data_IF_704150995706
#
_entry.id   IF_704150995706
#
_cell.length_a   1.000
_cell.length_b   1.000
_cell.length_c   1.000
_cell.angle_alpha   90.00
_cell.angle_beta   90.00
_cell.angle_gamma   90.00
#
_symmetry.space_group_name_H-M   'P 1'
#
loop_
_entity.id
_entity.type
_entity.pdbx_description
1 polymer ?
#
# COMPACT_ATOMS: atom_id res chain seq x y z
N UNK A 1 29.53 -34.08 30.33
CA UNK A 1 28.65 -33.22 30.23
C UNK A 1 27.41 -33.60 30.98
N UNK A 2 27.60 -32.68 32.15
CA UNK A 2 26.63 -32.07 32.95
C UNK A 2 25.29 -31.37 33.03
N UNK A 3 24.18 -32.62 32.67
CA UNK A 3 22.57 -31.36 32.37
C UNK A 3 23.04 -30.21 32.94
N UNK A 4 22.57 -29.47 32.54
CA UNK A 4 22.51 -27.54 32.51
C UNK A 4 21.51 -27.44 33.22
N UNK A 5 21.18 -27.88 34.39
CA UNK A 5 19.99 -28.00 35.37
C UNK A 5 19.67 -26.18 35.50
N UNK A 6 19.98 -25.22 35.08
CA UNK A 6 19.96 -24.11 34.79
C UNK A 6 19.12 -24.11 33.40
N UNK A 7 19.58 -24.04 32.59
CA UNK A 7 18.90 -24.52 30.99
C UNK A 7 17.37 -24.64 31.36
N UNK A 8 17.71 -25.99 32.26
CA UNK A 8 16.46 -27.02 32.65
C UNK A 8 15.04 -26.19 33.13
N UNK A 9 15.62 -25.32 34.02
CA UNK A 9 14.74 -24.48 35.06
C UNK A 9 14.50 -23.23 34.30
N UNK A 10 15.27 -22.65 33.46
CA UNK A 10 14.91 -21.40 32.51
C UNK A 10 13.88 -22.14 31.26
N UNK A 11 14.03 -23.41 30.71
CA UNK A 11 12.48 -23.59 30.23
C UNK A 11 11.56 -23.41 30.50
N UNK A 12 11.82 -24.63 31.86
CA UNK A 12 10.22 -24.49 32.71
C UNK A 12 9.79 -23.09 33.21
N UNK A 13 10.29 -22.46 33.42
CA UNK A 13 9.91 -20.99 33.73
C UNK A 13 9.27 -20.00 32.38
N UNK A 14 9.86 -20.91 31.35
CA UNK A 14 9.24 -19.86 29.93
C UNK A 14 8.11 -20.63 29.82
N UNK A 15 8.11 -22.10 29.94
CA UNK A 15 6.58 -23.01 29.82
C UNK A 15 5.87 -22.79 30.80
N UNK A 16 5.98 -22.51 31.81
CA UNK A 16 5.53 -22.11 33.06
C UNK A 16 4.36 -20.08 32.65
N UNK A 17 5.51 -19.43 32.55
CA UNK A 17 5.19 -17.87 32.38
C UNK A 17 4.40 -17.95 30.47
N UNK A 18 4.44 -18.99 29.87
CA UNK A 18 3.62 -18.68 28.98
C UNK A 18 2.22 -18.05 28.46
N UNK A 19 2.44 -17.04 28.47
CA UNK A 19 1.25 -16.34 28.01
C UNK A 19 1.00 -17.35 26.59
N UNK A 20 -0.41 -17.66 26.86
CA UNK A 20 -0.74 -18.79 26.14
C UNK A 20 -0.36 -18.05 24.49
N UNK A 21 -0.11 -18.84 23.55
CA UNK A 21 0.53 -18.38 22.06
C UNK A 21 -0.55 -17.76 21.55
N UNK A 22 -0.95 -16.73 21.07
CA UNK A 22 -2.21 -16.19 20.08
C UNK A 22 -2.37 -16.80 19.26
N UNK A 23 -3.32 -17.92 19.27
CA UNK A 23 -3.89 -18.44 17.99
C UNK A 23 -4.12 -17.59 16.89
N UNK A 24 -3.54 -17.52 15.55
CA UNK A 24 -3.81 -16.61 14.56
C UNK A 24 -4.69 -15.85 14.16
N UNK A 25 -6.14 -16.09 14.43
CA UNK A 25 -7.46 -15.48 14.75
C UNK A 25 -7.13 -14.28 15.85
N UNK A 26 -6.50 -14.17 16.72
CA UNK A 26 -6.53 -13.82 17.97
C UNK A 26 -5.05 -12.76 17.37
N UNK A 27 -4.16 -12.97 16.81
CA UNK A 27 -3.39 -11.89 16.53
C UNK A 27 -3.53 -11.21 15.50
N UNK A 28 -4.25 -12.12 14.15
CA UNK A 28 -5.31 -11.01 13.55
C UNK A 28 -6.03 -9.99 13.64
N UNK A 29 -6.61 -10.59 15.17
CA UNK A 29 -8.06 -9.72 15.63
C UNK A 29 -6.91 -7.84 16.30
N UNK A 30 -6.19 -8.50 17.16
CA UNK A 30 -5.10 -7.73 17.62
C UNK A 30 -4.29 -7.15 16.98
N UNK A 31 -3.85 -7.57 15.62
CA UNK A 31 -3.67 -6.48 14.58
C UNK A 31 -4.73 -5.57 13.91
N UNK A 32 -5.29 -6.08 13.33
CA UNK A 32 -6.42 -5.39 13.36
C UNK A 32 -7.16 -4.05 14.13
N UNK A 33 -7.34 -3.74 15.46
CA UNK A 33 -7.72 -3.00 16.04
C UNK A 33 -6.37 -2.84 16.93
N UNK A 34 -6.14 -1.45 16.92
CA UNK A 34 -5.10 -0.34 17.71
C UNK A 34 -6.08 -0.23 18.76
N UNK A 35 -6.94 -0.02 19.04
CA UNK A 35 -8.06 0.19 20.07
C UNK A 35 -7.58 -0.37 21.57
N UNK A 36 -7.01 -1.50 21.58
CA UNK A 36 -6.22 -2.14 22.61
C UNK A 36 -5.35 -1.11 23.07
N UNK A 37 -4.56 -0.37 22.56
CA UNK A 37 -3.36 0.35 22.75
C UNK A 37 -3.91 1.91 23.80
N UNK A 38 -5.17 2.25 24.03
CA UNK A 38 -5.81 3.24 24.48
C UNK A 38 -5.67 4.12 23.80
N UNK A 39 -5.07 4.11 22.48
CA UNK A 39 -5.15 5.89 20.94
C UNK A 39 -5.99 6.20 21.02
N UNK A 40 -5.99 7.23 21.11
CA UNK A 40 -7.64 8.02 20.41
C UNK A 40 -8.41 7.71 19.16
N UNK A 41 -9.37 8.06 19.03
CA UNK A 41 -10.00 7.36 17.76
C UNK A 41 -9.69 8.14 16.36
N UNK A 42 -8.82 7.41 15.28
CA UNK A 42 -8.64 8.30 14.04
C UNK A 42 -9.86 9.30 13.71
N UNK A 43 -10.95 9.07 13.56
CA UNK A 43 -12.42 8.95 13.37
C UNK A 43 -12.67 10.69 14.00
N UNK A 44 -12.46 10.69 15.47
CA UNK A 44 -12.62 11.55 16.69
C UNK A 44 -11.43 12.42 16.29
N UNK A 45 -10.58 12.30 16.28
CA UNK A 45 -9.37 13.15 16.25
C UNK A 45 -9.58 13.86 14.70
N UNK A 46 -10.08 13.56 13.85
CA UNK A 46 -10.16 14.02 12.59
C UNK A 46 -11.52 15.34 12.80
N UNK A 47 -12.56 14.96 13.40
CA UNK A 47 -13.19 15.53 13.79
C UNK A 47 -12.92 16.46 14.86
N UNK A 48 -12.53 16.71 15.92
CA UNK A 48 -11.84 17.68 17.09
C UNK A 48 -10.73 18.10 16.49
N UNK A 49 -10.09 17.83 15.22
CA UNK A 49 -9.21 19.06 14.87
C UNK A 49 -9.62 19.62 13.37
N UNK A 50 -10.55 19.42 13.11
CA UNK A 50 -11.61 20.30 12.08
C UNK A 50 -10.76 19.85 10.57
N UNK A 51 -10.72 18.21 10.30
CA UNK A 51 -10.68 17.92 9.15
C UNK A 51 -11.87 17.60 8.83
N UNK A 52 -12.13 17.96 7.49
CA UNK A 52 -13.45 17.56 6.12
C UNK A 52 -13.88 16.08 6.92
N UNK A 53 -15.10 15.47 6.54
CA UNK A 53 -15.41 14.70 6.72
C UNK A 53 -15.18 14.03 5.68
N UNK A 54 -14.54 12.87 6.22
CA UNK A 54 -13.29 11.92 5.27
C UNK A 54 -15.28 11.19 4.11
N UNK A 55 -15.25 12.18 3.12
CA UNK A 55 -16.13 11.26 2.12
C UNK A 55 -15.05 10.76 0.71
N UNK A 56 -15.87 10.12 -0.47
CA UNK A 56 -15.25 9.56 -1.27
C UNK A 56 -15.46 10.53 -2.61
N UNK A 57 -15.07 11.29 -3.12
CA UNK A 57 -14.97 12.13 -4.34
C UNK A 57 -15.11 11.24 -5.07
N UNK A 58 -15.37 11.52 -6.99
CA UNK A 58 -14.96 11.19 -7.99
C UNK A 58 -13.58 9.99 -7.76
N UNK A 59 -13.71 8.88 -8.67
CA UNK A 59 -13.05 7.75 -8.69
C UNK A 59 -11.77 8.41 -9.68
N UNK A 60 -10.35 9.07 -9.56
CA UNK A 60 -9.73 9.08 -10.29
C UNK A 60 -8.57 8.22 -10.44
N UNK A 61 -8.44 7.67 -9.60
CA UNK A 61 -7.40 6.59 -9.69
C UNK A 61 -7.97 5.61 -9.50
N UNK A 62 -7.99 4.10 -10.26
CA UNK A 62 -8.70 2.59 -9.88
C UNK A 62 -7.20 1.80 -9.72
N UNK A 63 -7.02 1.32 -8.73
CA UNK A 63 -5.84 0.64 -8.15
C UNK A 63 -6.48 -1.24 -8.13
N UNK A 64 -5.35 -1.81 -8.53
CA UNK A 64 -5.41 -3.33 -9.11
C UNK A 64 -4.59 -4.18 -7.98
N UNK A 65 -4.79 -4.62 -7.06
CA UNK A 65 -3.49 -5.60 -6.32
C UNK A 65 -4.42 -6.32 -7.20
N UNK A 66 -3.31 -6.75 -7.78
CA UNK A 66 -3.44 -8.22 -9.11
C UNK A 66 -3.02 -9.97 -8.68
N UNK A 67 -2.24 -9.83 -7.35
CA UNK A 67 -2.00 -10.40 -6.41
C UNK A 67 -0.80 -10.34 -5.69
N UNK A 68 -0.63 -11.30 -4.76
CA UNK A 68 0.58 -11.56 -3.42
C UNK A 68 1.54 -12.11 -3.55
N UNK A 69 1.74 -12.93 -5.14
CA UNK A 69 3.42 -13.42 -5.35
C UNK A 69 4.16 -12.63 -5.32
N UNK A 70 5.51 -12.58 -4.62
CA UNK A 70 6.35 -12.08 -5.16
C UNK A 70 7.62 -12.62 -4.99
N UNK A 71 8.71 -12.31 -5.67
CA UNK A 71 9.75 -12.80 -6.13
C UNK A 71 10.49 -12.16 -4.26
N UNK A 72 10.52 -11.60 -3.62
CA UNK A 72 11.09 -11.15 -2.15
C UNK A 72 10.39 -11.34 -1.16
N UNK A 73 10.58 -11.52 0.02
CA UNK A 73 10.19 -11.36 1.29
C UNK A 73 10.29 -10.94 2.35
N UNK A 74 10.16 -9.26 2.30
CA UNK A 74 10.02 -8.21 2.70
C UNK A 74 10.11 -7.92 4.30
N UNK A 75 10.98 -7.50 5.02
CA UNK A 75 10.70 -7.68 6.78
C UNK A 75 9.27 -6.56 6.95
N UNK A 76 8.73 -5.71 6.66
CA UNK A 76 8.36 -4.63 6.33
C UNK A 76 6.87 -4.36 5.63
N UNK A 77 6.62 -5.82 4.73
CA UNK A 77 5.76 -5.55 3.32
C UNK A 77 4.34 -5.48 4.16
N UNK A 78 3.36 -4.36 3.73
CA UNK A 78 2.17 -4.08 4.10
C UNK A 78 1.38 -4.67 3.18
N UNK A 79 1.89 -5.33 2.38
CA UNK A 79 0.52 -6.19 0.96
C UNK A 79 1.51 -7.85 1.86
N UNK A 80 1.86 -7.95 2.67
CA UNK A 80 2.23 -9.58 2.78
C UNK A 80 2.91 -10.44 2.21
N UNK A 81 2.98 -9.82 1.03
CA UNK A 81 3.54 -10.83 -0.39
C UNK A 81 4.67 -11.26 0.14
N UNK A 82 5.20 -12.54 -1.37
CA UNK A 82 6.00 -13.42 -0.61
C UNK A 82 5.86 -14.12 -1.87
N UNK A 83 7.33 -15.48 -1.98
CA UNK A 83 7.10 -16.45 -2.88
C UNK A 83 6.47 -17.58 -2.54
N UNK A 84 5.87 -17.35 -1.24
CA UNK A 84 5.02 -18.54 -0.50
C UNK A 84 3.20 -18.26 -1.03
N UNK A 85 3.12 -16.85 -1.53
CA UNK A 85 1.89 -16.92 -1.74
C UNK A 85 1.40 -16.70 -3.31
N UNK A 86 1.51 -18.06 -3.58
CA UNK A 86 0.86 -18.53 -4.92
C UNK A 86 -0.56 -18.69 -5.62
N UNK A 87 -1.58 -18.41 -4.48
CA UNK A 87 -2.70 -18.86 -4.35
C UNK A 87 -3.77 -17.48 -4.78
N UNK A 88 -3.03 -16.41 -4.31
CA UNK A 88 -3.88 -15.48 -4.12
C UNK A 88 -3.49 -15.00 -5.54
N UNK A 89 -4.05 -14.66 -7.05
CA UNK A 89 -4.20 -14.14 -7.99
C UNK A 89 -5.60 -13.90 -8.74
N UNK A 90 -5.51 -12.50 -9.14
CA UNK A 90 -6.36 -12.15 -10.33
C UNK A 90 -6.57 -13.09 -11.13
N UNK A 91 -7.88 -13.93 -11.45
CA UNK A 91 -8.22 -14.08 -12.63
C UNK A 91 -8.57 -13.54 -14.00
N UNK A 92 -8.67 -13.74 -14.84
CA UNK A 92 -8.63 -13.19 -16.22
C UNK A 92 -10.20 -12.48 -16.01
N UNK A 93 -11.22 -13.07 -15.55
CA UNK A 93 -12.39 -13.02 -15.83
C UNK A 93 -12.69 -11.22 -14.46
N UNK A 94 -11.77 -11.10 -13.64
CA UNK A 94 -11.71 -9.88 -12.30
C UNK A 94 -11.05 -9.02 -13.07
N UNK A 95 -9.79 -9.04 -14.18
CA UNK A 95 -9.51 -8.48 -14.99
C UNK A 95 -10.22 -7.74 -16.31
N UNK A 96 -10.67 -9.00 -16.87
CA UNK A 96 -11.65 -8.08 -17.81
C UNK A 96 -12.78 -7.01 -17.19
N UNK A 97 -13.17 -7.85 -16.30
CA UNK A 97 -14.11 -7.10 -15.37
C UNK A 97 -13.78 -5.44 -14.68
N UNK A 98 -12.34 -5.37 -14.65
CA UNK A 98 -11.66 -4.04 -13.99
C UNK A 98 -11.50 -3.38 -15.32
N UNK A 99 -11.25 -3.61 -16.38
CA UNK A 99 -11.10 -3.07 -17.77
C UNK A 99 -12.39 -2.28 -18.07
N UNK A 100 -13.21 -3.25 -18.09
CA UNK A 100 -14.91 -3.05 -18.48
C UNK A 100 -15.42 -1.48 -17.80
N UNK A 101 -14.77 -1.69 -16.49
CA UNK A 101 -15.38 -0.43 -15.23
C UNK A 101 -14.28 0.51 -15.71
N UNK A 102 -13.31 0.31 -15.83
CA UNK A 102 -12.11 1.16 -16.57
C UNK A 102 -12.57 1.98 -17.59
N UNK A 103 -12.88 0.86 -18.51
CA UNK A 103 -13.43 1.38 -19.93
C UNK A 103 -14.65 2.31 -20.19
N UNK A 104 -15.21 2.25 -19.25
CA UNK A 104 -16.88 2.99 -19.28
C UNK A 104 -16.52 4.26 -17.98
N UNK A 105 -15.92 4.54 -17.11
CA UNK A 105 -14.95 5.61 -16.45
C UNK A 105 -14.60 6.97 -17.36
N UNK A 106 -13.57 6.01 -18.31
CA UNK A 106 -12.91 6.79 -19.31
C UNK A 106 -13.92 7.25 -21.00
N UNK A 107 -15.02 6.91 -20.85
CA UNK A 107 -16.09 6.97 -21.77
C UNK A 107 -16.48 8.30 -21.63
N UNK A 108 -16.34 9.23 -22.64
CA UNK A 108 -17.14 10.50 -22.61
C UNK A 108 -16.92 11.80 -21.48
N UNK A 109 -15.88 11.28 -20.69
CA UNK A 109 -15.33 11.76 -19.19
C UNK A 109 -13.97 12.62 -19.44
N UNK A 110 -13.58 12.36 -20.73
CA UNK A 110 -12.21 13.04 -21.06
C UNK A 110 -11.67 14.29 -20.79
N UNK A 111 -11.27 15.20 -19.89
CA UNK A 111 -10.76 16.22 -19.90
C UNK A 111 -11.58 16.90 -19.01
N UNK A 112 -12.62 16.19 -18.25
CA UNK A 112 -13.53 16.50 -16.93
C UNK A 112 -12.47 16.74 -15.73
N UNK A 113 -12.82 17.40 -14.86
CA UNK A 113 -12.06 17.14 -13.20
C UNK A 113 -12.86 15.87 -12.89
N UNK A 114 -13.51 15.23 -12.60
CA UNK A 114 -13.98 14.21 -12.43
C UNK A 114 -13.65 13.18 -13.39
N UNK A 115 -12.44 13.01 -14.37
CA UNK A 115 -11.98 11.94 -15.21
C UNK A 115 -11.45 11.10 -14.46
N UNK A 116 -11.75 9.69 -14.19
CA UNK A 116 -10.78 8.82 -14.28
C UNK A 116 -9.20 9.06 -14.76
N UNK A 117 -8.13 9.11 -14.22
CA UNK A 117 -7.15 9.43 -15.33
C UNK A 117 -6.07 8.12 -15.12
N UNK A 118 -5.79 7.31 -13.78
CA UNK A 118 -4.80 6.22 -13.61
C UNK A 118 -5.47 4.99 -13.29
N UNK A 119 -4.81 4.21 -14.03
CA UNK A 119 -4.46 2.75 -13.40
C UNK A 119 -3.48 2.87 -12.80
N UNK A 120 -3.72 2.07 -11.15
CA UNK A 120 -2.55 1.60 -10.19
C UNK A 120 -2.72 0.42 -10.18
N UNK A 121 -1.58 -0.29 -10.94
CA UNK A 121 -1.40 -1.72 -10.65
C UNK A 121 -0.49 -2.35 -9.29
N UNK A 122 -0.97 -2.97 -8.53
CA UNK A 122 0.09 -3.27 -7.24
C UNK A 122 -0.04 -4.91 -7.57
N UNK A 123 0.70 -5.43 -6.30
CA UNK A 123 0.52 -6.80 -5.89
C UNK A 123 1.80 -7.01 -4.84
N UNK A 124 2.09 -8.09 -4.87
CA UNK A 124 3.49 -8.74 -4.80
C UNK A 124 4.60 -8.59 -5.44
N UNK A 125 4.90 -8.70 -6.34
CA UNK A 125 5.75 -8.35 -8.10
C UNK A 125 4.45 -8.26 -8.79
N UNK A 126 3.69 -7.37 -9.33
CA UNK A 126 2.63 -7.69 -10.18
C UNK A 126 2.81 -8.35 -11.54
N UNK A 127 3.68 -7.81 -11.76
CA UNK A 127 4.71 -8.34 -13.23
C UNK A 127 5.06 -10.09 -13.47
N UNK A 128 5.41 -10.50 -12.04
CA UNK A 128 4.81 -12.23 -12.07
C UNK A 128 3.75 -12.76 -12.21
N UNK A 129 2.34 -11.76 -12.41
CA UNK A 129 1.13 -12.02 -12.51
C UNK A 129 0.89 -12.23 -14.18
N UNK A 130 -0.04 -13.57 -14.68
CA UNK A 130 0.21 -13.70 -15.89
C UNK A 130 -0.72 -13.07 -16.62
N UNK A 131 -1.35 -12.25 -16.06
CA UNK A 131 -2.76 -11.08 -16.20
C UNK A 131 -1.97 -9.79 -16.52
N UNK A 132 -0.79 -9.48 -15.97
CA UNK A 132 0.37 -8.35 -15.94
C UNK A 132 0.06 -7.42 -17.31
N UNK A 133 0.66 -8.40 -18.19
CA UNK A 133 1.27 -7.61 -19.46
C UNK A 133 -0.14 -7.51 -20.24
N UNK A 134 -0.96 -8.26 -20.28
CA UNK A 134 -2.67 -8.52 -21.16
C UNK A 134 -3.62 -7.02 -19.90
N UNK A 135 -3.22 -7.00 -18.68
CA UNK A 135 -3.89 -5.73 -18.44
C UNK A 135 -3.39 -4.55 -19.30
N UNK A 136 -2.13 -4.47 -18.83
CA UNK A 136 -1.38 -3.08 -19.54
C UNK A 136 -1.71 -3.35 -21.08
N UNK A 137 -1.57 -3.91 -21.54
CA UNK A 137 -1.94 -4.05 -23.59
C UNK A 137 -3.33 -3.15 -23.46
N UNK A 138 -4.45 -4.20 -22.71
CA UNK A 138 -5.86 -3.22 -22.87
C UNK A 138 -6.38 -1.75 -22.50
N UNK A 139 -5.27 -1.60 -21.77
CA UNK A 139 -6.12 -0.45 -20.62
C UNK A 139 -5.20 0.14 -21.19
N UNK A 140 -3.70 0.46 -21.70
CA UNK A 140 -3.15 1.54 -22.49
C UNK A 140 -3.89 2.19 -24.17
N UNK A 141 -4.95 1.58 -24.39
CA UNK A 141 -6.09 2.39 -25.39
C UNK A 141 -6.67 3.47 -24.66
N UNK A 142 -6.95 3.09 -23.46
CA UNK A 142 -7.71 4.27 -22.90
C UNK A 142 -7.52 5.48 -22.45
N UNK A 143 -6.07 5.44 -22.79
CA UNK A 143 -5.56 6.67 -22.63
C UNK A 143 -5.38 7.27 -20.82
N UNK A 144 -5.61 6.52 -20.05
CA UNK A 144 -4.99 6.91 -18.71
C UNK A 144 -3.56 6.71 -18.96
N UNK A 145 -3.26 7.40 -17.58
CA UNK A 145 -1.99 6.71 -17.05
C UNK A 145 -1.90 5.48 -16.41
N UNK A 146 -0.88 4.75 -16.59
CA UNK A 146 -0.60 3.54 -16.22
C UNK A 146 0.53 3.49 -15.12
N UNK A 147 0.26 2.86 -13.85
CA UNK A 147 1.33 2.68 -13.30
C UNK A 147 1.56 1.58 -13.05
N UNK A 148 3.11 0.92 -12.52
CA UNK A 148 3.60 -0.77 -12.09
C UNK A 148 3.81 -0.26 -10.88
N UNK A 149 3.73 -0.76 -9.66
CA UNK A 149 4.54 -0.50 -8.32
C UNK A 149 5.22 -1.69 -8.60
N UNK A 150 6.89 -1.31 -8.78
CA UNK A 150 7.84 -2.22 -8.97
C UNK A 150 8.87 -2.16 -7.73
N UNK A 151 9.17 -3.80 -7.47
CA UNK A 151 10.11 -4.04 -6.11
C UNK A 151 11.30 -4.12 -6.84
N UNK A 152 11.95 -3.58 -7.99
CA UNK A 152 12.65 -3.57 -8.69
C UNK A 152 13.69 -4.95 -9.26
N UNK A 153 13.73 -5.43 -8.25
CA UNK A 153 14.91 -7.14 -8.53
C UNK A 153 13.65 -8.18 -9.62
N UNK A 154 12.56 -7.74 -9.78
CA UNK A 154 11.83 -8.65 -10.94
C UNK A 154 12.12 -8.41 -11.86
N UNK A 155 12.63 -7.05 -12.35
CA UNK A 155 13.58 -6.67 -13.59
C UNK A 155 14.49 -7.69 -13.98
N UNK A 156 14.99 -8.63 -13.06
CA UNK A 156 15.99 -9.06 -13.17
C UNK A 156 15.62 -11.42 -13.31
N UNK A 157 14.75 -11.26 -13.02
CA UNK A 157 14.36 -12.83 -13.39
C UNK A 157 13.83 -13.42 -14.16
N UNK A 158 14.37 -14.51 -14.49
CA UNK A 158 13.93 -15.43 -15.64
C UNK A 158 12.74 -15.12 -15.72
N UNK A 159 12.64 -15.09 -17.44
CA UNK A 159 11.43 -14.80 -17.98
C UNK A 159 10.65 -13.51 -17.71
N UNK A 160 11.83 -12.46 -17.38
CA UNK A 160 11.71 -11.05 -17.41
C UNK A 160 12.50 -9.88 -18.81
N UNK A 161 13.03 -10.68 -18.99
CA UNK A 161 14.35 -10.23 -19.83
C UNK A 161 13.83 -9.05 -20.60
N UNK A 162 12.58 -9.05 -21.34
CA UNK A 162 12.04 -8.38 -22.16
C UNK A 162 10.77 -7.50 -21.71
N UNK A 163 11.00 -7.26 -19.83
CA UNK A 163 9.98 -6.12 -19.05
C UNK A 163 10.32 -5.03 -19.41
N UNK A 164 11.44 -4.46 -19.39
CA UNK A 164 11.63 -3.41 -19.17
C UNK A 164 11.11 -2.72 -20.69
N UNK A 165 11.75 -3.13 -21.80
CA UNK A 165 11.17 -2.57 -23.11
C UNK A 165 9.66 -3.19 -23.30
N UNK A 166 9.42 -4.41 -22.68
CA UNK A 166 7.09 -3.79 -22.39
C UNK A 166 6.94 -2.63 -22.02
N UNK A 167 7.11 -2.55 -21.04
CA UNK A 167 7.18 -1.44 -19.75
C UNK A 167 7.10 0.01 -20.70
N UNK A 168 8.53 0.24 -21.44
CA UNK A 168 8.65 1.49 -22.04
C UNK A 168 7.69 1.57 -23.08
N UNK A 169 7.52 0.51 -24.47
CA UNK A 169 6.62 0.17 -25.15
C UNK A 169 5.07 1.33 -25.16
N UNK A 170 4.65 0.83 -23.70
CA UNK A 170 3.15 0.85 -23.69
C UNK A 170 3.42 2.44 -22.18
N UNK A 171 4.81 3.02 -22.24
CA UNK A 171 4.75 3.79 -21.31
C UNK A 171 4.69 3.77 -20.15
N UNK A 172 4.55 3.10 -19.58
CA UNK A 172 4.02 2.87 -18.31
C UNK A 172 4.72 3.33 -17.04
N UNK A 173 4.22 4.14 -15.99
CA UNK A 173 5.16 4.87 -15.18
C UNK A 173 5.83 3.85 -13.90
N UNK A 174 6.73 3.99 -13.69
CA UNK A 174 7.10 3.05 -12.72
C UNK A 174 7.15 3.75 -11.48
N UNK A 175 7.06 2.96 -10.81
CA UNK A 175 6.69 3.60 -8.93
C UNK A 175 7.55 2.51 -8.38
N UNK A 176 9.10 2.58 -8.31
CA UNK A 176 9.37 1.69 -7.64
C UNK A 176 9.86 1.72 -6.24
N UNK A 177 9.84 0.75 -5.42
CA UNK A 177 10.31 0.71 -3.74
C UNK A 177 11.89 1.10 -4.05
N UNK A 178 12.41 1.66 -3.30
CA UNK A 178 13.83 1.51 -2.55
C UNK A 178 13.73 2.16 -1.08
N UNK A 179 13.61 1.36 -0.04
CA UNK A 179 13.38 2.53 1.22
C UNK A 179 14.85 3.10 1.20
N UNK A 180 16.15 3.03 1.17
CA UNK A 180 17.25 3.63 1.17
C UNK A 180 18.12 4.20 -0.13
N UNK A 181 19.29 4.72 -0.20
CA UNK A 181 20.15 5.04 -1.04
C UNK A 181 21.46 4.17 -0.44
N UNK A 182 21.26 2.98 0.80
CA UNK A 182 22.46 2.53 0.94
C UNK A 182 22.30 1.28 1.51
N UNK A 183 23.08 0.33 0.80
CA UNK A 183 22.88 -0.85 0.81
C UNK A 183 22.28 -1.73 2.20
N UNK A 184 23.12 -1.15 3.73
CA UNK A 184 22.95 -1.71 4.54
C UNK A 184 21.51 -1.85 4.98
N UNK A 185 21.21 -0.71 4.77
CA UNK A 185 19.77 -0.56 5.27
C UNK A 185 18.40 -0.80 4.34
N UNK A 186 18.68 -1.43 3.02
CA UNK A 186 18.29 -2.11 1.84
C UNK A 186 17.86 -3.36 2.60
N UNK A 187 19.17 -4.21 2.59
CA UNK A 187 19.14 -5.46 2.74
C UNK A 187 18.68 -6.21 4.31
N UNK A 188 18.92 -4.94 5.30
CA UNK A 188 18.77 -5.28 6.60
C UNK A 188 16.79 -5.19 6.19
N UNK A 189 15.74 -4.82 5.45
CA UNK A 189 14.89 -4.62 5.35
C UNK A 189 14.32 -5.58 4.10
N UNK A 190 14.94 -6.02 3.08
CA UNK A 190 14.26 -6.33 2.15
C UNK A 190 14.79 -7.88 1.62
N UNK A 191 15.85 -7.95 2.47
CA UNK A 191 16.99 -9.30 2.17
C UNK A 191 17.70 -8.93 1.59
N UNK A 192 18.81 -10.20 1.65
CA UNK A 192 20.91 -9.87 1.29
C UNK A 192 21.10 -9.83 -0.06
N UNK A 193 21.65 -8.84 -0.76
CA UNK A 193 21.63 -8.35 -1.88
C UNK A 193 20.95 -8.03 -2.48
N UNK A 194 19.56 -7.66 -2.12
CA UNK A 194 18.70 -7.17 -2.64
C UNK A 194 18.75 -5.28 -3.46
N UNK A 195 19.98 -4.68 -2.78
CA UNK A 195 20.22 -3.60 -2.85
C UNK A 195 21.29 -3.56 -4.44
N UNK A 196 21.99 -4.47 -4.91
CA UNK A 196 22.86 -4.92 -5.67
C UNK A 196 21.60 -4.95 -6.97
N UNK A 197 20.72 -6.22 -6.51
CA UNK A 197 20.14 -6.42 -8.00
C UNK A 197 18.95 -5.06 -7.92
N UNK A 198 18.61 -4.46 -6.98
CA UNK A 198 17.56 -3.09 -7.29
C UNK A 198 18.61 -1.83 -8.24
N UNK A 199 19.78 -1.80 -7.66
CA UNK A 199 21.08 -0.79 -8.43
C UNK A 199 20.69 -1.33 -10.21
N UNK A 200 21.17 -2.72 -10.54
CA UNK A 200 21.15 -3.38 -11.55
C UNK A 200 19.72 -3.06 -12.00
N UNK A 201 18.40 -2.87 -12.27
CA UNK A 201 17.19 -3.04 -12.62
C UNK A 201 16.87 -1.21 -12.54
N UNK A 202 17.66 -0.56 -11.70
CA UNK A 202 17.73 0.76 -12.16
C UNK A 202 18.58 1.15 -13.31
N UNK A 203 19.40 0.52 -13.73
CA UNK A 203 20.52 0.75 -14.95
C UNK A 203 19.75 0.57 -15.89
N UNK A 204 18.52 -0.81 -15.69
CA UNK A 204 18.26 -1.34 -17.46
C UNK A 204 17.19 -0.04 -17.42
N UNK A 205 16.30 0.70 -16.34
CA UNK A 205 15.15 1.21 -16.77
C UNK A 205 16.08 2.58 -17.53
N UNK A 206 17.15 3.03 -16.68
CA UNK A 206 17.50 4.86 -16.93
C UNK A 206 18.24 4.20 -18.90
N UNK A 207 18.68 3.04 -18.81
CA UNK A 207 18.98 2.79 -20.50
C UNK A 207 17.79 2.64 -21.34
N UNK A 208 16.50 2.64 -20.45
CA UNK A 208 15.51 2.36 -21.74
C UNK A 208 15.16 3.81 -21.50
N UNK A 209 15.39 4.66 -21.06
CA UNK A 209 15.58 6.37 -20.83
C UNK A 209 14.39 6.69 -19.85
N UNK A 210 13.96 5.90 -18.33
CA UNK A 210 12.76 5.75 -17.44
C UNK A 210 13.81 6.90 -16.37
N UNK A 211 13.28 7.84 -15.95
CA UNK A 211 13.60 9.07 -15.41
C UNK A 211 14.80 10.21 -15.62
N UNK A 212 15.13 9.92 -17.17
CA UNK A 212 15.63 10.92 -17.96
C UNK A 212 14.88 12.07 -18.55
N UNK A 213 15.94 12.93 -18.37
CA UNK A 213 15.05 13.93 -19.02
C UNK A 213 14.38 14.08 -20.55
N UNK A 214 13.50 14.14 -20.95
CA UNK A 214 13.08 14.53 -21.98
C UNK A 214 12.78 13.05 -22.67
N UNK A 215 12.78 11.76 -22.11
CA UNK A 215 12.74 10.58 -22.88
C UNK A 215 10.99 10.35 -23.00
N UNK A 216 10.33 11.04 -21.57
CA UNK A 216 8.75 10.77 -21.66
C UNK A 216 8.77 9.73 -20.65
N UNK A 217 9.53 8.85 -20.15
CA UNK A 217 9.06 7.72 -19.75
C UNK A 217 9.48 8.12 -17.59
N UNK A 218 8.91 7.82 -17.38
CA UNK A 218 8.70 8.38 -15.55
C UNK A 218 9.25 6.59 -14.58
N UNK A 219 10.15 7.21 -13.75
CA UNK A 219 10.76 6.76 -12.56
C UNK A 219 10.53 6.91 -11.26
N UNK A 220 10.11 6.96 -10.76
CA UNK A 220 9.72 7.61 -9.28
C UNK A 220 10.09 6.69 -8.24
N UNK A 221 10.48 6.81 -7.32
CA UNK A 221 11.69 5.81 -6.26
C UNK A 221 10.40 6.30 -4.83
N UNK A 222 10.47 5.11 -3.95
CA UNK A 222 9.59 4.94 -2.90
C UNK A 222 10.43 4.68 -1.72
N UNK A 223 10.32 5.68 -0.80
CA UNK A 223 10.98 5.83 0.33
C UNK A 223 10.20 5.12 1.33
N UNK A 224 10.68 4.54 2.25
CA UNK A 224 10.33 4.58 4.08
C UNK A 224 11.35 3.90 4.59
N UNK A 225 10.75 4.69 6.11
CA UNK A 225 11.95 4.16 7.51
C UNK A 225 12.24 3.09 7.27
N UNK A 226 13.53 3.03 7.81
CA UNK A 226 14.10 1.34 8.02
C UNK A 226 13.48 0.57 9.63
N UNK A 227 12.43 2.13 10.28
CA UNK A 227 12.03 1.76 11.38
C UNK A 227 11.04 2.73 12.02
N UNK A 228 11.17 2.64 13.45
CA UNK A 228 9.73 2.96 14.21
C UNK A 228 10.09 4.70 14.57
N UNK A 229 10.16 5.40 12.88
CA UNK A 229 9.86 6.56 13.29
C UNK A 229 9.39 7.20 11.59
N UNK A 230 8.88 8.81 11.41
CA UNK A 230 8.50 9.50 10.62
C UNK A 230 9.12 9.63 9.55
N UNK A 231 8.73 9.46 8.36
CA UNK A 231 9.56 9.80 6.82
C UNK A 231 10.10 11.39 7.26
N UNK A 232 11.14 11.90 6.52
CA UNK A 232 11.46 12.74 6.48
C UNK A 232 10.54 14.09 5.68
N UNK A 233 10.83 15.37 5.56
CA UNK A 233 10.38 16.00 4.51
C UNK A 233 10.91 15.84 2.92
N UNK A 234 9.76 15.45 1.82
CA UNK A 234 10.38 14.61 0.79
C UNK A 234 11.13 15.69 -0.03
N UNK A 235 10.67 17.09 0.59
CA UNK A 235 11.83 17.78 -1.16
C UNK A 235 12.89 17.80 -0.70
N UNK A 236 13.67 17.63 0.78
CA UNK A 236 15.13 17.17 1.53
C UNK A 236 15.65 15.68 1.08
N UNK A 237 14.47 15.10 1.02
CA UNK A 237 14.79 13.78 0.74
C UNK A 237 15.25 13.30 -0.41
N UNK A 238 14.52 13.99 -1.42
CA UNK A 238 14.49 13.89 -2.57
C UNK A 238 16.14 14.19 -3.38
N UNK A 239 16.47 15.85 -3.09
CA UNK A 239 17.73 16.23 -3.19
C UNK A 239 18.90 14.92 -2.79
N UNK A 240 18.64 14.72 -1.23
CA UNK A 240 19.50 13.53 -0.96
C UNK A 240 20.17 12.55 -1.80
N UNK A 241 18.69 11.81 -2.42
CA UNK A 241 18.29 10.44 -3.33
C UNK A 241 18.96 10.89 -4.62
N UNK A 242 18.73 11.89 -4.88
CA UNK A 242 18.91 12.65 -6.66
C UNK A 242 20.83 12.67 -6.23
N UNK A 243 21.23 13.03 -5.38
CA UNK A 243 22.98 13.37 -5.38
C UNK A 243 23.42 11.82 -5.19
N UNK A 244 23.13 10.98 -4.10
CA UNK A 244 23.74 9.84 -3.44
C UNK A 244 23.37 8.93 -4.70
N UNK A 245 22.38 8.47 -5.66
CA UNK A 245 22.34 8.02 -6.45
C UNK A 245 22.91 7.87 -7.82
N UNK A 246 22.96 9.41 -8.19
CA UNK A 246 23.12 9.98 -9.11
C UNK A 246 25.07 10.18 -9.43
N UNK A 247 25.71 10.06 -8.21
CA UNK A 247 27.08 10.17 -7.88
C UNK A 247 27.92 9.12 -7.99
N UNK A 248 27.03 8.31 -6.82
CA UNK A 248 27.71 6.95 -6.37
C UNK A 248 26.98 5.64 -7.95
N UNK A 249 26.27 5.35 -8.28
CA UNK A 249 25.53 4.75 -9.09
C UNK A 249 25.22 5.06 -10.71
N UNK A 250 25.91 6.60 -10.82
CA UNK A 250 24.85 6.94 -12.29
C UNK A 250 23.61 7.27 -12.38
N UNK A 251 22.40 6.92 -11.31
CA UNK A 251 20.78 6.82 -11.45
C UNK A 251 20.66 7.82 -11.24
N UNK A 252 19.75 7.82 -12.12
CA UNK A 252 18.51 9.26 -12.69
C UNK A 252 17.28 8.79 -12.70
N UNK A 253 16.36 10.04 -11.66
CA UNK A 253 15.17 9.07 -11.22
C UNK A 253 14.12 10.70 -11.23
N UNK A 254 12.61 10.49 -11.33
CA UNK A 254 11.98 11.51 -11.89
C UNK A 254 11.38 12.25 -10.36
N UNK A 255 10.84 11.59 -9.64
CA UNK A 255 10.75 11.84 -7.94
C UNK A 255 10.57 11.25 -6.77
N UNK A 256 10.99 11.51 -6.13
CA UNK A 256 11.06 11.08 -4.90
C UNK A 256 9.33 10.55 -4.01
N UNK A 257 9.12 9.76 -3.61
CA UNK A 257 8.13 9.74 -2.51
C UNK A 257 8.56 8.88 -1.44
N UNK A 258 8.05 10.11 -0.50
CA UNK A 258 8.12 9.55 1.06
C UNK A 258 6.66 9.54 1.51
N UNK A 259 7.02 7.77 2.48
CA UNK A 259 5.71 6.98 3.65
C UNK A 259 6.56 7.13 4.37
N UNK A 260 5.65 6.94 5.50
CA UNK A 260 5.53 6.67 6.75
C UNK A 260 5.04 5.14 6.59
N UNK A 261 5.98 4.01 7.56
CA UNK A 261 5.29 2.76 7.42
C UNK A 261 3.93 2.65 8.50
N UNK A 262 2.95 2.16 7.80
CA UNK A 262 2.19 1.68 7.98
C UNK A 262 2.06 0.82 9.01
N UNK A 263 1.44 0.86 10.34
CA UNK A 263 1.83 0.04 11.72
C UNK A 263 0.40 -1.28 11.42
N UNK A 264 0.83 -1.90 10.05
CA UNK A 264 0.28 -3.01 10.05
C UNK A 264 0.94 -4.35 9.16
N UNK A 265 0.23 -5.08 9.63
CA UNK A 265 0.85 -6.97 8.92
C UNK A 265 2.87 -6.93 9.69
N UNK A 266 3.21 -7.29 8.61
CA UNK A 266 5.03 -7.15 8.88
C UNK A 266 5.66 -6.43 9.71
N UNK A 267 5.13 -5.13 9.73
CA UNK A 267 6.32 -3.86 10.07
C UNK A 267 5.41 -3.86 11.64
N UNK A 268 3.83 -4.24 11.81
CA UNK A 268 3.25 -3.90 12.90
C UNK A 268 3.87 -5.63 13.74
N UNK A 269 4.11 -6.04 13.35
CA UNK A 269 4.44 -7.56 13.92
C UNK A 269 5.98 -7.61 14.32
N UNK A 270 6.47 -6.34 13.62
CA UNK A 270 8.34 -6.02 13.70
C UNK A 270 8.52 -5.26 15.60
N UNK A 271 7.28 -3.99 15.11
CA UNK A 271 7.26 -3.69 16.53
C UNK A 271 6.50 -4.04 17.63
N UNK A 272 5.86 -4.87 17.57
CA UNK A 272 5.19 -5.87 18.21
C UNK A 272 6.48 -6.70 19.15
N UNK A 273 6.96 -7.51 18.17
CA UNK A 273 8.13 -8.31 18.54
C UNK A 273 8.99 -7.54 19.65
N UNK A 274 9.66 -6.13 19.17
CA UNK A 274 10.42 -5.35 20.08
C UNK A 274 9.64 -4.48 20.95
N UNK A 275 8.31 -4.41 21.57
CA UNK A 275 7.92 -3.75 22.60
C UNK A 275 7.68 -2.63 21.86
N UNK A 276 7.68 -2.04 20.55
CA UNK A 276 7.57 -0.26 20.33
C UNK A 276 6.46 0.08 19.55
N UNK A 277 5.22 -1.31 19.54
CA UNK A 277 4.07 -0.54 19.11
C UNK A 277 3.64 0.27 19.65
N UNK A 278 3.63 0.70 21.01
CA UNK A 278 2.63 1.35 21.57
C UNK A 278 3.25 2.86 21.47
N UNK A 279 4.90 3.01 21.36
CA UNK A 279 5.82 3.82 21.49
C UNK A 279 5.59 4.56 19.94
N UNK A 280 5.52 3.31 19.01
CA UNK A 280 4.65 4.13 17.64
C UNK A 280 3.80 4.96 16.97
N UNK A 281 2.69 4.15 17.60
CA UNK A 281 1.09 4.75 17.74
C UNK A 281 1.33 6.21 18.24
N UNK A 282 1.96 5.95 19.43
CA UNK A 282 1.81 7.64 20.08
C UNK A 282 2.63 8.24 19.22
N UNK A 283 3.63 8.13 18.65
CA UNK A 283 4.48 8.95 17.44
C UNK A 283 3.47 9.67 16.51
N UNK A 284 2.51 8.67 15.98
CA UNK A 284 1.92 8.63 15.06
C UNK A 284 0.35 9.99 15.36
N UNK A 285 -0.23 9.67 16.40
CA UNK A 285 -0.60 10.28 16.84
C UNK A 285 -0.30 11.94 17.37
N UNK A 286 0.71 12.00 18.10
CA UNK A 286 1.06 12.67 18.24
C UNK A 286 1.79 14.02 17.03
N UNK A 287 1.93 13.13 16.00
CA UNK A 287 2.75 13.85 15.17
C UNK A 287 0.97 13.53 13.93
N UNK A 288 -0.05 13.76 14.44
CA UNK A 288 -0.91 13.77 13.15
C UNK A 288 -1.58 15.61 12.83
N UNK A 289 -1.06 15.63 11.51
CA UNK A 289 -1.20 16.72 10.62
C UNK A 289 -2.85 16.83 10.14
N UNK A 290 -3.22 17.78 10.90
CA UNK A 290 -4.71 18.19 9.79
C UNK A 290 -4.59 18.02 7.98
N UNK A 291 -3.99 18.90 7.94
CA UNK A 291 -3.86 19.19 6.21
C UNK A 291 -3.57 18.46 5.72
N UNK A 292 -2.69 17.18 6.72
CA UNK A 292 -2.93 15.65 5.48
C UNK A 292 -3.42 15.16 5.22
N UNK A 293 -4.97 14.98 6.39
CA UNK A 293 -6.14 14.42 6.46
C UNK A 293 -6.92 15.18 5.43
N UNK A 294 -6.35 16.47 4.79
CA UNK A 294 -7.45 16.37 3.85
C UNK A 294 -6.86 16.31 2.47
N UNK A 295 -5.74 16.20 2.28
CA UNK A 295 -5.18 15.77 0.87
C UNK A 295 -5.29 13.97 1.10
N UNK A 296 -5.77 13.03 2.04
CA UNK A 296 -5.69 11.40 2.35
C UNK A 296 -6.17 10.93 0.79
N UNK A 297 -5.31 10.04 -0.11
CA UNK A 297 -5.57 9.38 -1.28
C UNK A 297 -6.74 8.79 -1.25
N UNK A 298 -7.26 8.40 -0.35
CA UNK A 298 -8.31 6.89 -0.43
C UNK A 298 -10.05 8.12 -0.39
N UNK A 299 -9.63 9.48 -0.60
CA UNK A 299 -10.85 10.09 -1.01
C UNK A 299 -10.95 9.92 -2.69
N UNK A 300 -10.03 9.91 -4.06
CA UNK A 300 -10.45 10.10 -4.85
C UNK A 300 -9.85 8.48 -5.54
N UNK A 301 -9.33 7.55 -4.80
CA UNK A 301 -8.73 6.20 -4.89
C UNK A 301 -9.44 4.76 -4.91
N UNK A 302 -10.07 4.33 -5.84
CA UNK A 302 -10.69 2.54 -5.44
C UNK A 302 -9.94 1.62 -5.22
N UNK A 303 -9.45 0.98 -4.41
CA UNK A 303 -8.66 0.07 -4.57
C UNK A 303 -9.85 -1.44 -5.08
N UNK A 304 -9.25 -2.34 -5.84
CA UNK A 304 -9.69 -3.85 -6.11
C UNK A 304 -8.65 -4.75 -5.18
N UNK A 305 -9.11 -5.90 -5.02
CA UNK A 305 -8.10 -6.98 -4.40
C UNK A 305 -8.52 -8.13 -5.48
N UNK A 306 -7.67 -9.09 -5.47
CA UNK A 306 -6.84 -10.02 -6.94
C UNK A 306 -8.63 -10.71 -7.01
N UNK A 307 -9.26 -10.70 -5.95
CA UNK A 307 -10.36 -11.25 -6.07
C UNK A 307 -11.95 -10.40 -6.13
N UNK A 308 -11.88 -9.33 -6.50
CA UNK A 308 -12.97 -8.42 -7.20
C UNK A 308 -13.28 -7.59 -5.85
N UNK A 309 -13.08 -7.98 -4.68
CA UNK A 309 -13.88 -6.93 -3.32
C UNK A 309 -13.29 -5.78 -3.68
N UNK A 310 -13.88 -4.27 -3.36
CA UNK A 310 -14.01 -3.40 -3.17
C UNK A 310 -13.00 -2.63 -2.09
N UNK A 311 -12.43 -1.78 -1.99
CA UNK A 311 -11.92 -1.29 -0.78
C UNK A 311 -11.57 0.47 -1.09
N UNK A 312 -11.46 1.32 0.17
CA UNK A 312 -11.30 2.79 0.10
C UNK A 312 -9.58 2.90 -0.21
N UNK A 313 -8.94 2.33 -0.01
CA UNK A 313 -7.85 2.71 -0.04
C UNK A 313 -6.19 0.42 -0.47
N UNK A 314 -5.54 0.87 -0.48
CA UNK A 314 -4.49 -0.07 -0.68
C UNK A 314 -4.24 -0.87 1.01
N UNK A 315 -4.46 0.15 1.76
CA UNK A 315 -4.22 -0.36 2.92
C UNK A 315 -5.72 -0.42 4.08
N UNK A 316 -6.63 -0.04 3.41
CA UNK A 316 -7.91 -1.05 3.99
C UNK A 316 -8.11 -2.14 3.16
N UNK A 317 -7.55 -2.08 2.27
CA UNK A 317 -7.37 -3.76 1.77
C UNK A 317 -7.10 -4.50 2.62
N UNK A 318 -5.43 -4.44 2.71
CA UNK A 318 -4.46 -5.19 3.88
C UNK A 318 -5.66 -5.89 5.17
N UNK A 319 -6.45 -4.64 5.51
CA UNK A 319 -6.52 -4.98 6.81
C UNK A 319 -8.11 -5.43 6.43
N UNK A 320 -8.64 -5.80 5.52
CA UNK A 320 -9.62 -6.45 5.07
C UNK A 320 -10.66 -5.81 5.03
N UNK A 321 -11.07 -4.63 4.79
CA UNK A 321 -12.28 -3.66 5.28
C UNK A 321 -12.70 -2.95 4.40
N UNK A 322 -13.24 -3.94 3.36
CA UNK A 322 -14.50 -3.78 2.32
C UNK A 322 -15.36 -2.79 2.33
N UNK A 323 -15.65 -2.28 1.28
CA UNK A 323 -16.50 -1.63 0.97
C UNK A 323 -17.96 -2.94 1.03
N UNK A 324 -18.72 -2.48 1.81
CA UNK A 324 -20.48 -3.13 2.13
C UNK A 324 -21.63 -2.50 1.28
N UNK A 325 -22.41 -3.59 1.49
CA UNK A 325 -23.72 -2.67 0.17
C UNK A 325 -24.93 -2.10 1.55
N UNK A 326 -23.99 -1.38 2.77
CA UNK A 326 -24.83 -0.71 3.39
C UNK A 326 -24.03 1.04 3.39
N UNK A 327 -25.27 1.32 2.04
CA UNK A 327 -24.28 2.99 1.87
C UNK A 327 -25.27 2.98 -0.03
N UNK A 328 -26.01 2.11 -0.71
CA UNK A 328 -26.71 2.70 -1.31
C UNK A 328 -28.01 3.42 -1.27
N UNK A 329 -28.72 3.60 0.08
CA UNK A 329 -29.52 4.28 0.31
C UNK A 329 -29.54 5.54 0.84
N UNK A 330 -30.21 7.15 0.08
CA UNK A 330 -30.02 7.89 0.27
C UNK A 330 -30.41 8.56 1.82
N UNK A 331 -29.31 9.20 2.52
CA UNK A 331 -29.73 9.75 3.67
C UNK A 331 -29.32 9.46 5.11
N UNK A 332 -28.46 8.24 5.05
CA UNK A 332 -27.88 7.53 6.38
C UNK A 332 -26.55 8.90 7.00
N UNK A 333 -27.44 9.71 7.86
CA UNK A 333 -26.36 10.29 8.46
C UNK A 333 -24.76 9.79 8.45
N UNK A 334 -23.77 10.41 9.03
CA UNK A 334 -22.57 9.94 9.09
C UNK A 334 -22.46 8.51 10.09
N UNK A 335 -21.90 7.53 10.04
CA UNK A 335 -21.99 6.34 10.50
C UNK A 335 -20.10 6.74 11.44
N UNK A 336 -20.26 7.37 12.56
CA UNK A 336 -19.60 8.28 13.34
C UNK A 336 -20.21 7.68 14.69
N UNK A 337 -20.58 6.39 14.60
CA UNK A 337 -20.49 5.57 15.89
C UNK A 337 -19.65 4.63 15.90
N UNK A 338 -18.58 4.81 16.68
CA UNK A 338 -17.09 4.51 17.22
C UNK A 338 -17.53 2.92 17.67
N UNK A 339 -18.27 1.79 17.22
CA UNK A 339 -18.31 0.65 17.97
C UNK A 339 -17.68 -0.48 17.25
N UNK A 340 -16.77 -0.47 16.11
CA UNK A 340 -16.29 -1.92 15.44
C UNK A 340 -15.31 -2.66 16.34
N UNK A 341 -15.06 -2.56 17.43
CA UNK A 341 -14.81 -3.44 18.48
C UNK A 341 -15.57 -4.31 19.23
N UNK A 342 -15.53 -5.59 18.96
CA UNK A 342 -16.44 -6.93 19.06
C UNK A 342 -17.27 -7.16 18.51
N UNK A 343 -16.61 -8.88 18.13
CA UNK A 343 -17.30 -9.78 17.85
C UNK A 343 -18.05 -9.92 18.72
N UNK A 344 -19.60 -9.80 18.52
CA UNK A 344 -20.67 -10.33 20.05
C UNK A 344 -21.78 -9.41 19.26
N UNK A 345 -22.52 -9.65 18.25
CA UNK A 345 -23.71 -8.81 18.72
C UNK A 345 -24.78 -9.33 16.89
N UNK A 346 -25.66 -9.74 16.65
CA UNK A 346 -26.15 -10.40 15.65
C UNK A 346 -26.82 -8.92 14.73
N UNK A 347 -26.19 -8.00 14.65
CA UNK A 347 -26.29 -7.10 13.16
C UNK A 347 -26.07 -7.51 12.07
N UNK A 348 -27.06 -7.47 10.82
CA UNK A 348 -27.06 -7.96 9.57
C UNK A 348 -25.44 -7.39 8.92
N UNK A 349 -24.73 -8.41 9.01
CA UNK A 349 -23.35 -9.17 8.29
C UNK A 349 -23.99 -8.52 6.80
N UNK A 350 -23.52 -7.03 6.60
CA UNK A 350 -22.95 -6.72 5.35
C UNK A 350 -21.89 -7.04 4.11
N UNK A 351 -22.58 -8.24 3.48
CA UNK A 351 -21.55 -8.88 2.45
C UNK A 351 -20.69 -7.96 2.24
N UNK A 352 -19.77 -8.16 1.54
CA UNK A 352 -18.64 -7.27 0.73
C UNK A 352 -18.68 -6.72 -0.68
N UNK A 353 -18.81 -5.58 -1.06
CA UNK A 353 -18.94 -5.19 -2.24
C UNK A 353 -18.11 -5.41 -3.43
N UNK A 354 -18.33 -6.02 -4.15
CA UNK A 354 -17.25 -6.26 -5.20
C UNK A 354 -17.52 -6.02 -6.64
N UNK A 355 -16.52 -5.68 -8.00
CA UNK A 355 -16.69 -5.09 -9.16
C UNK A 355 -17.83 -5.65 -10.20
N UNK A 356 -18.35 -6.68 -9.62
CA UNK A 356 -19.40 -7.69 -9.99
C UNK A 356 -20.77 -7.16 -9.57
N UNK A 357 -20.60 -5.99 -8.49
CA UNK A 357 -21.80 -5.59 -7.83
C UNK A 357 -22.34 -3.77 -8.08
N UNK A 358 -21.21 -3.82 -8.61
CA UNK A 358 -21.84 -2.23 -9.21
C UNK A 358 -21.56 -2.11 -10.86
N UNK A 359 -22.50 -1.23 -11.58
CA UNK A 359 -21.90 -0.74 -13.37
C UNK A 359 -20.92 -0.38 -13.39
N UNK A 360 -20.92 1.09 -13.02
CA UNK A 360 -20.05 2.38 -12.99
C UNK A 360 -19.06 2.66 -10.98
N UNK A 361 -17.98 2.87 -11.60
CA UNK A 361 -17.43 3.56 -10.34
C UNK A 361 -17.91 4.66 -9.51
N UNK A 362 -18.95 5.38 -10.46
CA UNK A 362 -19.75 6.88 -9.85
C UNK A 362 -20.34 6.49 -8.97
N UNK A 363 -20.97 4.97 -8.66
CA UNK A 363 -21.79 4.14 -7.74
C UNK A 363 -21.48 4.84 -6.30
N UNK A 364 -19.63 5.03 -6.18
CA UNK A 364 -18.79 4.80 -5.16
C UNK A 364 -19.14 6.38 -4.84
N UNK A 365 -19.25 7.55 -5.71
CA UNK A 365 -19.33 8.67 -5.44
C UNK A 365 -19.63 9.03 -4.23
N UNK A 366 -18.99 9.79 -3.15
CA UNK A 366 -19.82 10.53 -1.64
C UNK A 366 -20.17 9.35 -0.50
N UNK A 367 -19.80 8.09 -0.88
CA UNK A 367 -20.07 7.00 0.16
C UNK A 367 -18.29 7.50 1.30
N UNK A 368 -18.40 7.39 2.55
CA UNK A 368 -18.21 7.63 3.92
C UNK A 368 -16.82 6.62 3.42
N UNK A 369 -15.62 6.99 3.87
CA UNK A 369 -14.36 6.23 3.48
C UNK A 369 -14.51 5.77 4.88
N UNK A 370 -14.30 4.52 5.09
CA UNK A 370 -13.72 3.50 5.90
C UNK A 370 -12.06 4.08 6.66
N UNK A 371 -12.41 4.26 7.89
CA UNK A 371 -11.07 4.97 8.40
C UNK A 371 -10.79 3.59 10.13
N UNK A 372 -9.44 3.50 10.22
CA UNK A 372 -9.59 3.14 11.59
C UNK A 372 -7.79 3.52 11.99
N UNK A 373 -7.17 3.72 13.14
CA UNK A 373 -5.77 4.12 13.44
C UNK A 373 -4.64 3.55 12.96
N UNK A 374 -4.60 2.47 11.99
CA UNK A 374 -3.61 2.55 10.54
C UNK A 374 -3.30 3.76 10.10
N UNK A 375 -4.61 4.73 10.01
CA UNK A 375 -4.83 5.99 9.03
C UNK A 375 -3.94 7.24 9.98
N UNK A 376 -3.73 7.15 11.03
CA UNK A 376 -2.27 7.90 11.44
C UNK A 376 -1.11 7.85 11.08
N UNK A 377 -0.89 7.10 10.21
CA UNK A 377 0.25 6.60 9.34
C UNK A 377 0.31 7.48 8.36
N UNK A 378 -0.86 7.85 7.38
CA UNK A 378 -1.20 8.77 6.80
C UNK A 378 -0.80 9.85 6.68
N UNK A 379 -1.26 10.85 7.98
CA UNK A 379 -1.51 11.45 8.01
C UNK A 379 -0.58 12.06 9.17
N UNK A 380 0.69 11.60 9.65
CA UNK A 380 1.58 11.71 10.79
C UNK A 380 2.31 12.26 10.01
N UNK A 381 3.25 13.63 10.31
CA UNK A 381 4.22 14.40 10.03
C UNK A 381 3.89 15.33 9.46
N UNK A 382 4.81 14.86 7.83
CA UNK A 382 4.10 15.33 6.57
C UNK A 382 3.41 14.56 5.89
N UNK A 383 3.15 13.47 6.33
CA UNK A 383 2.10 12.45 5.56
C UNK A 383 3.05 11.86 5.24
N UNK A 384 1.84 10.96 4.27
CA UNK A 384 2.46 9.90 3.18
C UNK A 384 1.93 10.28 1.91
N UNK A 385 3.01 10.16 0.96
CA UNK A 385 2.96 11.03 -0.49
C UNK A 385 2.45 9.53 -1.00
N UNK A 386 1.67 8.94 -0.80
CA UNK A 386 1.47 8.01 -1.54
C UNK A 386 1.40 7.69 -3.22
N UNK A 387 0.99 8.99 -3.92
CA UNK A 387 0.79 9.45 -4.97
C UNK A 387 1.53 10.71 -5.34
N UNK A 388 2.77 11.15 -4.39
CA UNK A 388 3.21 12.56 -4.15
C UNK A 388 2.36 13.59 -4.18
N UNK A 389 1.07 13.86 -3.61
CA UNK A 389 0.82 14.72 -3.23
C UNK A 389 1.39 14.82 -1.28
N UNK A 390 1.50 15.68 -1.25
CA UNK A 390 2.64 16.28 0.34
C UNK A 390 1.67 17.43 0.36
N UNK A 391 1.11 17.63 2.03
CA UNK A 391 0.26 19.25 2.10
C UNK A 391 1.42 20.26 1.88
#
# INVERSE_FOLDING_TARGET
MEEDTELQQHLAALAASGQQALTREERLKRQRSLDALGAPSFAATCRDRGVAPLRRSAARIFQLNIGLYCNQACSHCHVESSPRRTAEQASRATVDRCLELLAGATAGTRGSADAITTLDITGGAPELNENFRYLVERAAPLGVEIINRCNLTVLLEPGQEDLVDFLARHKVRVVASLPCYSEGNVDAQRGRGVFERSIAGLHLLNAAGYGVDGSGLQLDLVYNPGGAFLAPAQSKLEAAYKSELGSAYGISFSRLLALNNMPIKRFADWLAKRGKLQEYMGLLVNGFNPAAGESLMCRDTVSVRWDGTLYDCDFNQQLDMALTHLGMGAGAGPAIDGAVGGAGGGGASSRPLTIWDISSLDELTGRPIRVDNHCFGCTAGSGSSCQGAVA
#
